data_IF_497134664799
#
_entry.id   IF_497134664799
#
_cell.length_a   1.000
_cell.length_b   1.000
_cell.length_c   1.000
_cell.angle_alpha   90.00
_cell.angle_beta   90.00
_cell.angle_gamma   90.00
#
_symmetry.space_group_name_H-M   'P 1'
#
loop_
_entity.id
_entity.type
_entity.pdbx_description
1 polymer ?
#
# COMPACT_ATOMS: atom_id res chain seq x y z
N UNK A 1 -14.32 5.77 13.60
CA UNK A 1 -13.27 5.02 14.55
C UNK A 1 -12.25 6.16 15.02
N UNK A 2 -12.48 6.26 16.75
CA UNK A 2 -11.68 7.12 16.94
C UNK A 2 -9.89 6.99 17.12
N UNK A 3 -9.09 7.41 17.07
CA UNK A 3 -8.00 6.78 17.24
C UNK A 3 -7.58 6.41 18.65
N UNK A 4 -8.06 6.94 19.88
CA UNK A 4 -8.35 6.31 20.81
C UNK A 4 -8.64 4.74 21.25
N UNK A 5 -9.38 4.19 20.41
CA UNK A 5 -9.30 2.22 20.38
C UNK A 5 -7.79 2.17 19.86
N UNK A 6 -6.93 2.82 19.26
CA UNK A 6 -5.30 2.30 19.24
C UNK A 6 -4.36 2.24 20.45
N UNK A 7 -5.11 3.31 21.48
CA UNK A 7 -3.98 3.83 22.56
C UNK A 7 -3.94 2.11 23.21
N UNK A 8 -5.03 1.26 23.23
CA UNK A 8 -4.86 0.00 23.84
C UNK A 8 -4.79 -1.01 22.84
N UNK A 9 -4.40 -1.11 21.81
CA UNK A 9 -3.80 -2.30 20.99
C UNK A 9 -2.96 -1.97 21.08
N UNK A 10 -2.49 -3.76 21.58
CA UNK A 10 -1.23 -4.17 21.49
C UNK A 10 -0.62 -4.35 20.10
N UNK A 11 0.10 -3.74 19.45
CA UNK A 11 1.21 -4.27 18.18
C UNK A 11 1.90 -4.90 18.74
N UNK A 12 2.51 -5.96 18.05
CA UNK A 12 3.45 -7.36 18.00
C UNK A 12 4.39 -6.71 16.58
N UNK A 13 5.59 -6.89 16.71
CA UNK A 13 6.89 -6.46 15.74
C UNK A 13 7.90 -6.05 17.06
N UNK A 14 8.91 -5.75 15.65
CA UNK A 14 10.08 -4.99 16.26
C UNK A 14 9.92 -3.79 17.08
N UNK A 15 10.75 -2.89 17.45
CA UNK A 15 10.73 -1.56 18.75
C UNK A 15 11.89 -0.76 17.74
N UNK A 16 11.26 -0.16 16.73
CA UNK A 16 11.93 0.69 16.00
C UNK A 16 11.86 2.20 16.88
N UNK A 17 11.26 2.61 17.81
CA UNK A 17 11.04 3.78 18.06
C UNK A 17 11.84 3.78 19.71
N UNK A 18 12.51 2.59 20.51
CA UNK A 18 13.19 2.56 21.74
C UNK A 18 12.74 2.55 22.55
N UNK A 19 11.29 2.57 22.64
CA UNK A 19 10.47 3.90 23.78
C UNK A 19 10.47 5.10 23.45
N UNK A 20 11.34 6.01 22.67
CA UNK A 20 10.68 7.19 22.59
C UNK A 20 9.87 7.61 21.86
N UNK A 21 8.93 8.87 22.13
CA UNK A 21 8.10 9.37 21.07
C UNK A 21 8.33 9.68 19.59
N UNK A 22 7.76 9.63 18.59
CA UNK A 22 8.22 10.37 17.09
C UNK A 22 7.26 11.56 16.95
N UNK A 23 7.86 12.20 15.89
CA UNK A 23 7.47 13.05 14.90
C UNK A 23 6.96 13.03 13.95
N UNK A 24 6.03 13.88 13.27
CA UNK A 24 5.73 13.95 11.79
C UNK A 24 7.24 13.94 11.15
N UNK A 25 8.00 15.00 11.78
CA UNK A 25 9.16 15.14 11.25
C UNK A 25 10.17 14.31 11.14
N UNK A 26 10.34 13.29 11.73
CA UNK A 26 10.76 11.93 11.72
C UNK A 26 10.10 11.26 10.94
N UNK A 27 9.08 10.88 10.73
CA UNK A 27 8.26 10.24 9.76
C UNK A 27 8.75 10.61 8.26
N UNK A 28 8.67 12.00 8.31
CA UNK A 28 9.43 12.50 6.95
C UNK A 28 10.58 12.15 6.31
N UNK A 29 11.85 12.18 7.38
CA UNK A 29 13.20 12.26 7.46
C UNK A 29 13.31 10.73 6.86
N UNK A 30 12.90 9.57 8.31
CA UNK A 30 13.12 8.15 8.15
C UNK A 30 12.65 7.66 6.84
N UNK A 31 11.43 7.55 6.49
CA UNK A 31 10.43 7.34 5.63
C UNK A 31 10.74 7.86 3.89
N UNK A 32 11.72 8.84 3.95
CA UNK A 32 12.30 9.54 2.76
C UNK A 32 10.72 9.75 2.31
N UNK A 33 9.49 10.19 2.96
CA UNK A 33 8.68 11.30 2.47
C UNK A 33 9.09 12.67 1.66
N UNK A 34 8.46 13.13 0.85
CA UNK A 34 8.47 14.20 -0.26
C UNK A 34 8.21 15.51 0.41
N UNK A 35 6.82 15.33 1.12
CA UNK A 35 6.24 16.56 1.75
C UNK A 35 5.24 15.64 3.08
N UNK A 36 5.11 16.35 3.91
CA UNK A 36 4.22 15.79 5.15
C UNK A 36 3.33 17.17 5.72
N UNK A 37 1.91 16.94 5.79
CA UNK A 37 0.96 18.00 5.97
C UNK A 37 -0.25 17.40 7.40
N UNK A 38 -0.23 18.13 8.46
CA UNK A 38 -1.42 17.54 9.34
C UNK A 38 -2.09 19.14 9.35
N UNK A 39 -3.21 18.75 9.66
CA UNK A 39 -4.54 19.59 9.80
C UNK A 39 -4.39 20.28 11.12
N UNK A 40 -4.57 21.68 10.79
CA UNK A 40 -5.03 22.81 12.09
C UNK A 40 -5.64 22.11 13.16
N UNK A 41 -6.47 21.18 13.00
CA UNK A 41 -7.75 20.94 14.25
C UNK A 41 -7.34 19.96 14.97
N UNK A 42 -6.12 19.38 14.41
CA UNK A 42 -5.80 18.16 15.16
C UNK A 42 -4.79 18.42 16.42
N UNK A 43 -5.40 17.91 17.70
CA UNK A 43 -4.57 18.25 19.09
C UNK A 43 -3.05 17.66 19.08
N UNK A 44 -2.25 18.25 20.32
CA UNK A 44 -0.98 17.49 20.43
C UNK A 44 -1.16 16.26 21.01
N UNK A 45 -1.90 16.07 21.42
CA UNK A 45 -1.79 14.40 22.19
C UNK A 45 -1.95 13.85 20.73
N UNK A 46 -3.15 13.93 19.99
CA UNK A 46 -3.81 13.17 18.60
C UNK A 46 -2.27 13.27 17.56
N UNK A 47 -1.51 14.30 17.29
CA UNK A 47 -0.57 14.15 16.83
C UNK A 47 0.57 13.40 17.19
N UNK A 48 0.69 13.40 18.57
CA UNK A 48 1.69 12.44 19.07
C UNK A 48 1.24 11.03 18.93
N UNK A 49 0.31 11.07 19.29
CA UNK A 49 -0.35 9.43 19.20
C UNK A 49 -0.29 8.92 17.61
N UNK A 50 -0.92 9.74 16.48
CA UNK A 50 -0.95 9.47 14.93
C UNK A 50 0.53 9.57 14.43
N UNK A 51 1.59 10.50 15.63
CA UNK A 51 3.10 10.06 14.60
C UNK A 51 3.29 8.79 14.98
N UNK A 52 3.31 7.96 16.18
CA UNK A 52 3.70 7.14 16.43
C UNK A 52 2.90 5.85 15.96
N UNK A 53 2.01 5.53 15.90
CA UNK A 53 1.26 4.63 15.00
C UNK A 53 1.33 4.78 13.42
N UNK A 54 2.01 5.64 12.73
CA UNK A 54 2.34 5.99 11.62
C UNK A 54 3.32 5.64 11.21
N UNK A 55 4.20 5.82 12.01
CA UNK A 55 5.87 5.41 11.81
C UNK A 55 5.82 3.84 12.23
N UNK A 56 5.22 3.48 13.57
CA UNK A 56 5.72 1.94 13.83
C UNK A 56 5.25 1.01 12.05
N UNK A 57 3.55 1.81 11.66
CA UNK A 57 3.38 0.90 10.47
C UNK A 57 4.19 1.13 9.30
N UNK A 58 4.89 2.60 9.17
CA UNK A 58 5.40 2.42 7.90
C UNK A 58 6.80 1.67 8.14
N UNK A 59 7.26 1.75 9.04
CA UNK A 59 8.68 0.65 9.62
C UNK A 59 7.83 -0.77 9.40
N UNK A 60 6.70 -1.08 9.83
CA UNK A 60 6.52 -2.70 10.07
C UNK A 60 6.33 -3.11 8.08
N UNK A 61 5.94 -1.60 7.44
CA UNK A 61 5.75 -1.99 6.10
C UNK A 61 7.33 -2.44 5.14
N UNK A 62 8.31 -1.29 5.76
CA UNK A 62 9.22 -1.67 5.20
C UNK A 62 10.01 -2.85 5.68
N UNK A 63 9.57 -3.40 6.71
CA UNK A 63 10.36 -4.92 7.27
C UNK A 63 9.67 -5.97 6.42
N UNK A 64 8.10 -5.82 5.82
CA UNK A 64 7.66 -6.89 5.51
C UNK A 64 8.30 -6.80 3.82
N UNK A 65 8.34 -5.71 3.19
CA UNK A 65 8.97 -5.53 1.98
C UNK A 65 10.43 -6.01 2.06
N UNK A 66 10.91 -6.26 3.21
CA UNK A 66 12.59 -5.90 2.74
C UNK A 66 13.21 -4.70 2.15
N UNK A 67 12.71 -3.62 2.19
CA UNK A 67 12.78 -2.60 1.76
C UNK A 67 13.53 -1.60 3.06
N UNK A 68 15.20 -0.91 2.64
CA UNK A 68 15.44 0.16 3.06
C UNK A 68 14.09 1.47 3.74
N UNK A 69 14.17 1.84 4.74
CA UNK A 69 12.81 2.55 5.01
C UNK A 69 12.56 3.87 4.64
N UNK A 70 13.95 4.45 3.99
CA UNK A 70 13.68 5.63 3.22
C UNK A 70 12.97 5.47 1.92
N UNK A 71 12.77 3.92 1.57
CA UNK A 71 12.22 3.33 -0.03
C UNK A 71 10.76 3.54 0.14
N UNK A 72 10.44 3.57 1.16
CA UNK A 72 8.62 3.91 1.22
C UNK A 72 8.31 5.24 0.80
N UNK A 73 9.16 6.05 0.60
CA UNK A 73 8.38 7.26 -0.01
C UNK A 73 9.09 7.68 -1.05
N UNK A 74 8.81 6.62 -1.90
CA UNK A 74 9.12 6.40 -3.60
C UNK A 74 9.85 7.83 -3.54
N UNK A 75 11.14 7.75 -3.37
CA UNK A 75 11.93 8.46 -3.70
C UNK A 75 11.82 9.93 -3.60
N UNK A 76 11.15 10.59 -2.40
CA UNK A 76 10.53 11.39 -1.98
C UNK A 76 9.47 12.37 -2.70
N UNK A 77 8.80 11.10 -3.76
CA UNK A 77 7.47 11.14 -4.57
C UNK A 77 6.23 11.24 -4.13
N UNK A 78 6.50 10.56 -2.96
CA UNK A 78 5.35 10.70 -2.14
C UNK A 78 5.18 11.59 -0.82
N UNK A 79 3.88 11.67 -0.95
CA UNK A 79 3.48 12.73 0.73
C UNK A 79 2.88 12.11 1.50
N UNK A 80 2.60 12.53 2.61
CA UNK A 80 1.84 12.43 3.80
C UNK A 80 0.84 13.15 4.55
N UNK A 81 -0.84 13.26 4.01
CA UNK A 81 -1.71 13.79 4.47
C UNK A 81 -2.26 12.99 5.99
N UNK A 82 -1.99 14.04 7.41
CA UNK A 82 -2.88 13.65 8.01
C UNK A 82 -3.50 14.21 9.10
N UNK A 83 -4.85 13.94 8.76
CA UNK A 83 -6.27 15.22 9.55
C UNK A 83 -6.41 16.60 8.50
N UNK A 84 -6.03 16.36 6.95
CA UNK A 84 -5.94 18.13 6.43
C UNK A 84 -7.64 17.58 5.75
N UNK A 85 -8.37 16.53 5.84
CA UNK A 85 -9.21 16.67 5.12
C UNK A 85 -10.79 16.60 6.09
N UNK A 86 -12.03 16.38 6.25
CA UNK A 86 -12.91 15.89 6.96
C UNK A 86 -14.28 16.03 6.10
N UNK A 87 -14.31 15.13 5.38
CA UNK A 87 -15.58 14.35 5.05
C UNK A 87 -15.72 12.91 5.83
N UNK A 88 -17.02 13.24 6.43
CA UNK A 88 -17.87 12.11 6.94
C UNK A 88 -17.72 10.82 6.27
N UNK A 89 -17.27 9.48 6.99
CA UNK A 89 -16.76 8.34 5.88
C UNK A 89 -15.69 7.96 5.74
N UNK A 90 -14.52 8.97 4.92
CA UNK A 90 -13.61 9.02 3.94
C UNK A 90 -12.61 8.40 5.04
N UNK A 91 -11.97 6.94 5.59
CA UNK A 91 -10.71 6.77 6.63
C UNK A 91 -9.49 6.75 5.95
N UNK A 92 -9.11 6.03 5.03
CA UNK A 92 -7.85 6.48 4.38
C UNK A 92 -7.93 6.60 2.51
N UNK A 93 -7.20 7.57 2.18
CA UNK A 93 -7.04 7.07 0.29
C UNK A 93 -6.18 7.71 0.46
N UNK A 94 -5.36 7.44 -1.05
CA UNK A 94 -3.96 7.70 -1.78
C UNK A 94 -5.06 8.92 -2.87
N UNK A 95 -4.22 9.89 -2.58
CA UNK A 95 -4.89 11.02 -3.40
C UNK A 95 -3.65 11.15 -4.76
N UNK A 96 -4.05 10.69 -5.67
CA UNK A 96 -2.91 10.30 -6.92
C UNK A 96 -2.32 11.73 -7.52
N UNK A 97 -3.45 13.09 -7.71
CA UNK A 97 -3.03 14.16 -7.92
C UNK A 97 -1.80 15.32 -7.16
N UNK A 98 -2.00 14.29 -5.73
CA UNK A 98 -0.60 14.98 -4.91
C UNK A 98 0.58 14.19 -4.64
N UNK A 99 -0.10 12.68 -5.34
CA UNK A 99 0.98 11.62 -4.92
C UNK A 99 0.84 11.62 -3.19
N UNK A 100 -0.22 11.80 -2.68
CA UNK A 100 -0.39 11.50 -1.34
C UNK A 100 -1.03 10.51 -0.73
N UNK A 101 -0.67 10.18 0.31
CA UNK A 101 -1.32 9.54 1.55
C UNK A 101 -1.96 10.16 2.47
N UNK A 102 -3.49 10.09 2.09
CA UNK A 102 -4.26 11.04 2.98
C UNK A 102 -5.10 10.18 4.06
N UNK A 103 -4.59 10.37 5.35
CA UNK A 103 -4.74 9.82 6.62
C UNK A 103 -6.11 10.33 7.12
N UNK A 104 -7.45 10.00 7.19
CA UNK A 104 -8.46 11.08 8.70
C UNK A 104 -8.13 10.86 9.21
N UNK A 105 -8.57 11.51 10.62
CA UNK A 105 -8.53 11.53 11.86
C UNK A 105 -9.63 10.39 12.40
N UNK A 106 -10.61 10.32 12.05
CA UNK A 106 -11.20 9.12 12.64
C UNK A 106 -11.41 7.89 11.50
N UNK A 107 -10.33 8.21 10.47
CA UNK A 107 -10.53 6.36 10.05
C UNK A 107 -10.17 5.26 10.80
N UNK A 108 -11.08 4.13 10.45
CA UNK A 108 -10.55 2.94 10.93
C UNK A 108 -9.25 2.77 10.19
N UNK A 109 -8.44 2.42 11.10
CA UNK A 109 -6.88 2.03 10.82
C UNK A 109 -7.19 0.58 10.60
N UNK A 110 -5.93 0.33 9.26
CA UNK A 110 -5.99 -0.97 8.88
C UNK A 110 -5.98 -0.82 7.06
N UNK A 111 -6.06 0.30 6.84
CA UNK A 111 -6.05 0.59 5.33
C UNK A 111 -4.76 0.96 4.59
N UNK A 112 -3.54 1.72 5.49
CA UNK A 112 -2.74 2.06 5.26
C UNK A 112 -1.52 1.14 3.98
N UNK A 113 -1.58 0.15 4.37
CA UNK A 113 -0.72 -1.20 3.34
C UNK A 113 -1.61 -1.16 2.16
N UNK A 114 -2.97 -0.92 1.63
CA UNK A 114 -3.86 -0.70 1.00
C UNK A 114 -3.25 1.06 0.07
N UNK A 115 -3.86 1.41 0.83
CA UNK A 115 -3.60 2.95 -0.01
C UNK A 115 -1.72 3.27 -0.07
N UNK A 116 -0.57 2.46 0.49
CA UNK A 116 0.64 2.46 0.11
C UNK A 116 0.65 1.77 -1.27
N UNK A 117 -0.03 0.58 -1.58
CA UNK A 117 0.27 -0.38 -2.60
C UNK A 117 -0.48 0.54 -4.11
N UNK A 118 -1.89 1.37 -3.48
CA UNK A 118 -2.05 2.55 -4.70
C UNK A 118 -0.99 3.61 -5.19
N UNK A 119 -0.27 3.95 -4.25
CA UNK A 119 0.93 4.88 -4.22
C UNK A 119 2.02 4.20 -5.26
N UNK A 120 2.19 3.32 -4.62
CA UNK A 120 3.29 2.04 -5.45
C UNK A 120 3.00 2.04 -6.83
N UNK A 121 2.05 1.43 -7.20
CA UNK A 121 1.32 0.93 -8.52
C UNK A 121 1.59 2.25 -9.31
N UNK A 122 0.91 3.55 -8.36
CA UNK A 122 1.10 5.00 -9.50
C UNK A 122 2.72 4.97 -9.63
N UNK A 123 3.15 5.24 -8.71
CA UNK A 123 4.80 5.05 -8.94
C UNK A 123 5.38 4.53 -9.75
N UNK A 124 5.49 3.36 -9.37
CA UNK A 124 6.25 2.32 -10.72
C UNK A 124 5.70 2.00 -12.28
N UNK A 125 4.39 2.48 -12.22
CA UNK A 125 3.98 2.76 -13.92
C UNK A 125 4.67 3.10 -14.59
N UNK A 126 5.39 4.25 -14.75
CA UNK A 126 6.20 5.38 -15.30
C UNK A 126 7.81 4.67 -15.32
N UNK A 127 8.16 3.53 -14.43
CA UNK A 127 9.45 2.83 -14.63
C UNK A 127 9.36 1.80 -14.90
N UNK A 128 8.30 0.74 -15.11
CA UNK A 128 8.16 -0.24 -15.60
C UNK A 128 7.69 -0.23 -17.45
N UNK A 129 6.82 0.64 -17.33
CA UNK A 129 6.39 0.72 -18.45
C UNK A 129 6.58 1.75 -19.25
N UNK A 130 6.68 1.27 -20.80
CA UNK A 130 6.98 2.51 -21.62
C UNK A 130 5.94 3.23 -22.25
N UNK A 131 5.44 3.92 -21.50
CA UNK A 131 3.85 4.80 -21.80
C UNK A 131 4.28 6.40 -21.93
N UNK A 132 5.27 6.76 -22.26
CA UNK A 132 5.92 8.06 -22.48
C UNK A 132 6.25 9.01 -21.42
N UNK A 133 7.00 9.74 -21.68
CA UNK A 133 7.19 10.65 -20.83
C UNK A 133 5.73 11.67 -20.56
N UNK A 134 5.88 11.74 -19.29
CA UNK A 134 4.63 12.31 -18.18
C UNK A 134 5.11 13.81 -17.75
N UNK A 135 6.18 14.27 -18.17
CA UNK A 135 6.21 15.22 -17.13
C UNK A 135 5.46 16.36 -17.49
N UNK A 136 4.62 17.32 -16.86
CA UNK A 136 3.80 18.04 -17.38
C UNK A 136 2.50 17.41 -16.68
N UNK A 137 1.30 18.66 -16.49
CA UNK A 137 0.06 17.91 -16.27
C UNK A 137 -0.74 17.08 -17.11
N UNK A 138 -0.56 15.51 -15.75
CA UNK A 138 -0.87 14.54 -16.37
C UNK A 138 -2.34 14.78 -16.65
N UNK A 139 -3.17 14.43 -18.05
CA UNK A 139 -4.72 14.48 -18.32
C UNK A 139 -5.05 12.70 -17.85
N UNK A 140 -4.69 11.69 -17.88
CA UNK A 140 -5.21 10.78 -16.97
C UNK A 140 -4.07 10.17 -16.10
N UNK A 141 -4.16 9.73 -15.18
CA UNK A 141 -3.48 8.77 -13.67
C UNK A 141 -3.19 7.15 -14.27
N UNK A 142 -2.25 6.88 -14.39
CA UNK A 142 -2.21 5.70 -15.12
C UNK A 142 -1.11 4.89 -13.95
N UNK A 143 -1.81 3.40 -13.36
CA UNK A 143 -1.46 2.76 -12.84
C UNK A 143 -0.44 1.38 -13.16
N UNK A 144 0.65 1.04 -12.90
CA UNK A 144 1.23 -0.58 -13.30
C UNK A 144 0.18 -1.48 -13.65
N UNK A 145 -0.62 -2.05 -13.01
CA UNK A 145 -1.20 -3.07 -12.89
C UNK A 145 -2.33 -2.58 -14.16
N UNK A 146 -2.87 -1.55 -14.69
CA UNK A 146 -4.13 -0.54 -15.18
C UNK A 146 -2.79 -1.04 -16.95
N UNK A 147 -1.71 -0.95 -16.61
CA UNK A 147 -0.54 -0.62 -17.66
C UNK A 147 -0.59 -1.90 -18.28
N UNK A 148 -0.36 -3.19 -17.25
CA UNK A 148 -0.44 -4.69 -17.25
C UNK A 148 -1.31 -5.07 -17.72
N UNK A 149 -2.98 -4.67 -17.51
CA UNK A 149 -4.26 -5.16 -18.13
C UNK A 149 -4.37 -5.06 -19.52
N UNK A 150 -3.92 -3.83 -20.21
CA UNK A 150 -3.72 -3.23 -21.47
C UNK A 150 -2.66 -3.56 -22.16
N UNK A 151 -1.69 -4.74 -21.63
CA UNK A 151 -0.30 -4.89 -22.30
C UNK A 151 0.53 -4.13 -23.09
N UNK A 152 0.65 -3.16 -22.20
CA UNK A 152 1.66 -1.97 -22.55
C UNK A 152 2.78 -2.38 -22.44
N UNK A 153 4.20 -1.97 -23.96
CA UNK A 153 5.62 -2.75 -23.43
C UNK A 153 6.12 -2.38 -21.93
N UNK A 154 6.61 -3.46 -21.65
CA UNK A 154 7.53 -3.66 -20.38
C UNK A 154 9.08 -3.55 -20.80
N UNK A 155 9.33 -1.86 -20.20
CA UNK A 155 11.02 -1.44 -20.04
C UNK A 155 11.58 -3.05 -19.57
N UNK A 156 12.57 -3.28 -20.27
CA UNK A 156 13.56 -4.60 -19.96
C UNK A 156 14.43 -4.06 -18.88
N UNK A 157 14.22 -4.93 -17.55
CA UNK A 157 14.56 -4.80 -16.42
C UNK A 157 14.20 -6.13 -15.29
N UNK A 158 15.28 -6.74 -14.52
CA UNK A 158 14.73 -7.67 -13.95
C UNK A 158 13.67 -7.47 -12.87
N UNK A 159 13.89 -6.43 -11.89
CA UNK A 159 12.66 -5.95 -11.21
C UNK A 159 11.67 -5.84 -12.04
N UNK A 160 11.20 -5.05 -13.40
CA UNK A 160 10.05 -5.03 -13.57
C UNK A 160 9.84 -6.87 -14.10
N UNK A 161 10.07 -7.50 -14.55
CA UNK A 161 9.80 -8.71 -14.73
C UNK A 161 8.78 -9.10 -13.63
N UNK A 162 9.81 -9.20 -12.52
CA UNK A 162 9.12 -9.33 -10.92
C UNK A 162 7.89 -8.81 -10.71
N UNK A 163 7.87 -7.32 -11.22
CA UNK A 163 6.91 -6.52 -10.79
C UNK A 163 5.25 -7.43 -11.68
N UNK A 164 5.63 -7.65 -12.88
CA UNK A 164 4.80 -8.69 -14.12
C UNK A 164 4.40 -10.10 -13.37
N UNK A 165 5.01 -10.31 -12.79
CA UNK A 165 4.81 -11.90 -12.06
C UNK A 165 4.02 -11.61 -10.66
N UNK A 166 3.87 -10.38 -10.30
CA UNK A 166 3.05 -10.10 -8.62
C UNK A 166 1.74 -10.03 -9.48
N UNK A 167 1.53 -9.29 -10.93
CA UNK A 167 -0.09 -9.04 -11.52
C UNK A 167 0.00 -10.32 -11.56
N UNK A 168 0.61 -11.32 -12.69
CA UNK A 168 0.33 -12.57 -12.76
C UNK A 168 -0.33 -13.47 -12.11
N UNK A 169 0.27 -13.50 -10.43
CA UNK A 169 0.46 -14.54 -9.77
C UNK A 169 -1.04 -13.83 -8.78
N UNK A 170 -1.76 -12.92 -8.89
CA UNK A 170 -2.47 -11.58 -8.37
C UNK A 170 -3.66 -12.12 -8.89
N UNK A 171 -3.78 -12.20 -10.56
CA UNK A 171 -4.87 -11.72 -11.42
C UNK A 171 -4.96 -12.97 -12.62
N UNK A 172 -4.34 -14.07 -12.59
CA UNK A 172 -4.08 -14.91 -13.36
C UNK A 172 -4.39 -16.42 -12.71
N UNK A 173 -5.18 -17.58 -13.45
CA UNK A 173 -4.91 -18.53 -13.24
C UNK A 173 -3.43 -19.16 -12.91
N UNK A 174 -3.37 -20.29 -12.32
CA UNK A 174 -1.70 -20.95 -11.80
C UNK A 174 -1.23 -21.46 -13.25
N UNK A 175 -1.90 -21.32 -14.12
CA UNK A 175 -0.96 -21.28 -15.96
C UNK A 175 -1.32 -20.48 -16.75
N UNK A 176 -1.27 -19.14 -15.88
CA UNK A 176 -1.71 -18.40 -17.03
C UNK A 176 -2.09 -18.07 -18.21
N UNK A 177 -3.23 -18.86 -18.16
CA UNK A 177 -4.30 -18.86 -19.39
C UNK A 177 -5.97 -18.59 -19.37
N UNK A 178 -6.29 -18.07 -17.99
CA UNK A 178 -7.30 -17.79 -17.59
C UNK A 178 -7.56 -16.53 -16.54
N UNK A 179 -8.45 -16.40 -15.73
CA UNK A 179 -8.20 -15.07 -15.08
C UNK A 179 -7.79 -15.93 -13.36
N UNK A 180 -8.13 -15.46 -12.65
CA UNK A 180 -8.46 -16.31 -11.12
C UNK A 180 -9.42 -16.13 -10.39
N UNK A 181 -10.23 -17.06 -9.81
CA UNK A 181 -11.36 -17.07 -9.31
C UNK A 181 -11.50 -15.67 -8.64
N UNK A 182 -10.31 -15.42 -7.90
CA UNK A 182 -10.33 -13.93 -7.47
C UNK A 182 -10.73 -12.66 -8.33
N UNK A 183 -10.34 -12.77 -9.11
CA UNK A 183 -10.91 -11.81 -10.10
C UNK A 183 -12.66 -12.30 -10.43
N UNK A 184 -12.98 -13.67 -10.74
CA UNK A 184 -14.21 -13.69 -10.90
C UNK A 184 -15.43 -13.31 -9.76
N UNK A 185 -14.89 -13.96 -8.57
CA UNK A 185 -15.73 -12.86 -7.59
C UNK A 185 -15.40 -11.83 -7.33
N UNK A 186 -14.71 -10.67 -7.98
CA UNK A 186 -14.80 -9.36 -7.59
C UNK A 186 -15.57 -8.71 -8.71
N UNK A 187 -15.59 -9.23 -10.02
CA UNK A 187 -16.46 -9.08 -10.71
C UNK A 187 -18.16 -9.44 -9.96
N UNK A 188 -18.51 -10.62 -9.77
CA UNK A 188 -19.57 -10.62 -8.61
C UNK A 188 -19.39 -9.61 -7.81
N UNK A 189 -18.97 -9.15 -7.05
CA UNK A 189 -19.51 -8.13 -6.12
C UNK A 189 -19.44 -6.93 -6.71
N UNK A 190 -18.82 -6.41 -7.70
CA UNK A 190 -19.56 -5.56 -8.84
C UNK A 190 -20.51 -5.27 -9.19
N UNK A 191 -21.14 -6.45 -9.96
CA UNK A 191 -22.53 -6.92 -10.51
C UNK A 191 -23.43 -6.86 -9.10
N UNK A 192 -23.36 -7.27 -8.25
CA UNK A 192 -24.13 -7.60 -7.28
C UNK A 192 -24.44 -5.80 -6.48
N UNK A 193 -23.48 -5.06 -6.39
CA UNK A 193 -23.26 -3.79 -5.95
C UNK A 193 -23.67 -2.58 -6.85
N UNK A 194 -23.65 -3.12 -8.02
CA UNK A 194 -24.09 -2.07 -9.45
C UNK A 194 -23.01 -1.09 -9.50
N UNK A 195 -21.67 -1.44 -9.42
CA UNK A 195 -20.43 -0.42 -9.43
C UNK A 195 -19.64 -0.93 -10.04
N UNK A 196 -18.88 -0.32 -10.68
CA UNK A 196 -17.31 -0.85 -11.15
C UNK A 196 -16.03 -0.08 -9.89
N UNK A 197 -15.59 -1.13 -9.02
CA UNK A 197 -15.07 -0.51 -8.26
C UNK A 197 -13.90 -2.19 -7.98
N UNK A 198 -14.71 -3.03 -7.26
CA UNK A 198 -14.11 -4.35 -6.56
C UNK A 198 -13.31 -5.09 -7.60
N UNK A 199 -13.58 -5.25 -8.96
CA UNK A 199 -12.72 -5.95 -10.19
C UNK A 199 -11.85 -4.82 -10.74
N UNK A 200 -11.54 -3.71 -10.92
CA UNK A 200 -10.76 -2.58 -10.66
C UNK A 200 -9.50 -3.58 -10.39
N UNK A 201 -8.10 -3.48 -11.59
CA UNK A 201 -7.00 -4.20 -11.52
C UNK A 201 -6.60 -3.47 -10.49
N UNK A 202 -6.46 -2.17 -9.86
CA UNK A 202 -5.77 -0.83 -8.99
C UNK A 202 -5.88 -1.31 -7.55
N UNK A 203 -7.41 -1.86 -7.23
CA UNK A 203 -8.43 -2.00 -6.11
C UNK A 203 -8.44 -3.52 -6.19
N UNK A 204 -7.99 -4.46 -7.00
CA UNK A 204 -7.78 -6.13 -6.67
C UNK A 204 -6.79 -6.09 -6.17
N UNK A 205 -5.24 -5.19 -6.92
CA UNK A 205 -4.23 -5.60 -6.31
C UNK A 205 -4.16 -4.81 -4.37
N UNK A 206 -4.63 -3.69 -4.49
CA UNK A 206 -4.61 -3.12 -3.44
C UNK A 206 -4.93 -4.32 -2.06
N UNK A 207 -6.29 -4.80 -2.36
CA UNK A 207 -6.64 -5.79 -1.82
C UNK A 207 -6.13 -7.04 -1.49
N UNK A 208 -5.09 -7.34 -2.22
CA UNK A 208 -4.47 -8.29 -2.64
C UNK A 208 -3.22 -8.31 -1.60
N UNK A 209 -2.53 -6.71 -1.92
CA UNK A 209 -1.74 -6.93 -1.40
C UNK A 209 -1.84 -6.61 0.25
N UNK A 210 -3.17 -5.91 1.04
CA UNK A 210 -3.08 -5.84 2.03
C UNK A 210 -3.45 -7.18 3.00
N UNK A 211 -4.04 -8.12 2.07
CA UNK A 211 -4.31 -9.26 2.52
C UNK A 211 -2.87 -10.27 2.94
N UNK A 212 -2.25 -10.21 1.72
CA UNK A 212 -0.81 -10.66 2.23
C UNK A 212 -0.11 -10.32 3.23
N UNK A 213 0.18 -8.87 3.32
CA UNK A 213 0.29 -7.98 4.04
C UNK A 213 -0.10 -8.76 6.03
N UNK A 214 -1.24 -8.42 5.95
CA UNK A 214 -2.01 -9.27 7.03
C UNK A 214 -1.82 -10.57 7.43
N UNK A 215 -1.49 -11.63 6.57
CA UNK A 215 -0.98 -12.68 6.84
C UNK A 215 0.68 -13.44 7.24
N UNK A 216 0.91 -12.20 7.41
CA UNK A 216 2.05 -12.11 8.05
C UNK A 216 2.15 -12.37 9.46
N UNK A 217 2.92 -13.52 9.98
CA UNK A 217 2.77 -13.72 11.63
C UNK A 217 3.26 -12.94 12.82
N UNK A 218 4.60 -12.33 11.98
CA UNK A 218 5.87 -11.97 12.69
C UNK A 218 5.26 -10.44 13.04
N UNK A 219 4.38 -9.89 12.51
CA UNK A 219 4.03 -8.34 12.48
C UNK A 219 2.53 -8.40 13.03
N UNK A 220 2.06 -7.95 14.14
CA UNK A 220 0.46 -7.53 14.35
C UNK A 220 0.20 -5.92 14.30
N UNK A 221 -0.50 -5.35 13.90
CA UNK A 221 -0.64 -4.19 13.41
C UNK A 221 -1.91 -3.62 12.91
N UNK A 222 -2.93 -3.51 13.39
CA UNK A 222 -3.93 -3.13 13.28
C UNK A 222 -4.10 -1.53 12.19
N UNK A 223 -3.03 -0.74 12.55
CA UNK A 223 -3.07 0.48 11.81
C UNK A 223 -2.94 0.15 10.66
N UNK A 224 -1.92 -0.59 10.60
CA UNK A 224 -1.11 -0.77 9.49
C UNK A 224 -2.04 -1.32 8.18
N UNK A 225 -3.06 -2.56 8.88
CA UNK A 225 -3.55 -3.40 8.24
C UNK A 225 -3.96 -4.11 9.31
N UNK A 226 -5.63 -3.98 9.00
CA UNK A 226 -6.79 -5.28 9.36
C UNK A 226 -8.58 -5.34 8.92
N UNK A 227 -8.57 -6.78 8.98
CA UNK A 227 -9.81 -7.25 8.40
C UNK A 227 -10.27 -7.77 7.21
N UNK A 228 -8.96 -8.11 6.53
CA UNK A 228 -9.11 -8.69 5.35
C UNK A 228 -9.24 -10.33 5.43
N UNK A 229 -9.62 -10.79 6.69
CA UNK A 229 -9.57 -12.27 7.18
C UNK A 229 -11.10 -12.45 7.35
N UNK A 230 -11.46 -11.01 7.63
CA UNK A 230 -13.29 -11.07 7.96
C UNK A 230 -14.88 -11.99 7.03
N UNK A 231 -15.10 -12.93 7.55
CA UNK A 231 -15.90 -13.77 6.92
C UNK A 231 -16.96 -12.90 5.71
N UNK A 232 -17.69 -11.82 6.21
CA UNK A 232 -18.41 -10.75 5.61
C UNK A 232 -17.34 -10.19 4.34
N UNK A 233 -16.13 -10.26 4.64
CA UNK A 233 -15.65 -9.27 3.42
C UNK A 233 -14.68 -10.79 2.43
N UNK A 234 -14.42 -11.68 2.96
CA UNK A 234 -13.67 -12.59 2.49
C UNK A 234 -13.68 -12.97 0.96
N UNK A 235 -15.44 -12.89 0.93
CA UNK A 235 -15.45 -12.90 -0.83
C UNK A 235 -14.93 -11.74 -1.75
N UNK A 236 -14.18 -10.66 -1.40
CA UNK A 236 -13.68 -9.86 -2.05
C UNK A 236 -11.85 -9.36 -2.28
N UNK A 237 -11.52 -10.72 -0.95
CA UNK A 237 -10.31 -10.81 -0.54
C UNK A 237 -9.65 -11.52 -1.46
N UNK A 238 -8.40 -12.19 -2.11
CA UNK A 238 -7.83 -13.67 -2.28
C UNK A 238 -7.74 -14.56 -0.66
N UNK A 239 -8.16 -16.04 -1.11
CA UNK A 239 -7.72 -17.24 0.15
C UNK A 239 -6.93 -17.27 0.50
N UNK A 240 -6.53 -18.43 1.81
CA UNK A 240 -4.86 -18.37 1.94
C UNK A 240 -3.84 -18.66 1.05
N UNK A 241 -4.52 -19.52 0.35
CA UNK A 241 -3.60 -20.31 -0.31
C UNK A 241 -2.88 -19.50 -1.34
N UNK A 242 -3.98 -18.42 -1.86
CA UNK A 242 -3.94 -17.58 -3.14
C UNK A 242 -3.07 -16.25 -2.53
N UNK A 243 -3.34 -15.96 -0.71
CA UNK A 243 -1.88 -15.43 -0.03
C UNK A 243 -0.83 -15.64 -0.23
N UNK A 244 -0.35 -16.78 0.11
CA UNK A 244 0.84 -17.30 0.05
C UNK A 244 1.19 -17.42 -1.21
N UNK A 245 1.05 -17.38 -2.04
CA UNK A 245 1.65 -17.43 -3.60
C UNK A 245 1.80 -15.20 -3.75
N UNK A 246 0.89 -14.56 -3.89
CA UNK A 246 1.00 -13.14 -3.88
C UNK A 246 2.25 -12.88 -3.11
N UNK A 247 2.53 -13.79 -1.81
CA UNK A 247 3.39 -12.90 -0.56
C UNK A 247 4.98 -13.11 -1.03
N UNK A 248 4.82 -14.65 -1.71
CA UNK A 248 5.87 -14.75 -2.14
C UNK A 248 6.44 -14.31 -3.60
N UNK A 249 5.45 -13.89 -4.78
CA UNK A 249 6.07 -12.73 -5.33
C UNK A 249 6.33 -11.54 -5.15
N UNK A 250 5.71 -10.73 -4.17
CA UNK A 250 6.08 -9.59 -3.63
C UNK A 250 7.66 -9.59 -2.81
N UNK A 251 7.79 -10.48 -2.52
CA UNK A 251 9.01 -11.33 -1.72
C UNK A 251 10.33 -11.22 -2.80
N UNK A 252 10.04 -11.78 -3.71
CA UNK A 252 11.05 -11.67 -4.92
C UNK A 252 11.38 -10.44 -5.81
N UNK A 253 10.21 -9.70 -5.91
CA UNK A 253 10.60 -8.18 -6.05
C UNK A 253 10.73 -7.19 -4.98
N UNK A 254 10.42 -7.42 -4.00
CA UNK A 254 10.72 -6.26 -3.22
C UNK A 254 12.34 -6.22 -2.10
N UNK A 255 12.66 -8.12 -2.36
CA UNK A 255 13.86 -8.16 -1.74
C UNK A 255 14.62 -8.40 -2.70
N UNK A 256 14.71 -8.53 -4.00
CA UNK A 256 15.58 -7.84 -4.38
C UNK A 256 15.78 -6.65 -4.90
N UNK A 257 14.53 -5.17 -5.12
CA UNK A 257 15.00 -4.48 -4.92
C UNK A 257 15.31 -3.28 -3.48
N UNK A 258 15.39 -4.15 -2.62
CA UNK A 258 16.51 -3.88 -0.90
C UNK A 258 17.50 -4.27 -0.71
N UNK A 259 18.11 -5.22 -1.61
CA UNK A 259 19.27 -5.66 -1.36
C UNK A 259 20.08 -4.68 -2.62
N UNK A 260 19.63 -4.18 -4.15
CA UNK A 260 20.06 -3.60 -4.60
C UNK A 260 20.16 -2.00 -3.72
N UNK A 261 19.22 -0.96 -3.30
CA UNK A 261 19.14 0.17 -2.48
C UNK A 261 19.86 0.09 -1.41
N UNK A 262 20.25 -1.27 -0.80
CA UNK A 262 21.40 -1.11 0.47
C UNK A 262 22.90 -1.46 -0.23
N UNK A 263 23.30 -2.09 -0.68
CA UNK A 263 24.43 -1.85 -1.97
C UNK A 263 24.68 -0.56 -2.26
N UNK A 264 24.03 0.33 -2.97
CA UNK A 264 23.43 1.91 -3.23
C UNK A 264 24.14 2.73 -2.45
N UNK A 265 23.99 2.54 -1.33
CA UNK A 265 23.78 3.24 -0.29
C UNK A 265 24.99 3.41 0.86
N UNK A 266 26.35 2.21 0.36
CA UNK A 266 27.27 2.26 1.02
C UNK A 266 28.27 2.50 -0.11
#
# INVERSE_FOLDING_TARGET
MQLTRFKYHTRRGPDYRHGDPVSFLDIKHTFGLGSIRVGKWVTREEKQLAANLIFDSLADLAYLLALPPHAIGLRGTLGLAFGTGGQPGVQAHYAPNQRELALAKNAGAGALAHEFWHAFDHYIAEKAFAIGKRSGPQKKIVFASDCWLHHAPLRPHPLNQRLVRIFDATLLSQDGQDRHDYVARSVSADQAMQCDYFSRPTEMMARAFEAAVESCSDINNAYLVSGTTEAKQGHIYPDQAHRVIIHQALQEYFGLLGEALTHSSQ
#
